data_IF_686848654018
#
_entry.id   IF_686848654018
#
_cell.length_a   1.000
_cell.length_b   1.000
_cell.length_c   1.000
_cell.angle_alpha   90.00
_cell.angle_beta   90.00
_cell.angle_gamma   90.00
#
_symmetry.space_group_name_H-M   'P 1'
#
loop_
_entity.id
_entity.type
_entity.pdbx_description
1 polymer ?
#
# COMPACT_ATOMS: atom_id res chain seq x y z
N UNK A 1 2.16 9.65 6.97
CA UNK A 1 1.31 8.35 6.61
C UNK A 1 0.05 8.44 6.04
N UNK A 2 -0.60 7.47 5.32
CA UNK A 2 -1.32 8.13 4.38
C UNK A 2 -2.08 6.97 4.08
N UNK A 3 -3.69 7.36 4.40
CA UNK A 3 -4.63 6.40 4.13
C UNK A 3 -5.72 6.51 3.08
N UNK A 4 -6.11 5.39 1.99
CA UNK A 4 -7.02 5.48 1.40
C UNK A 4 -8.83 5.14 1.43
N UNK A 5 -9.83 5.74 0.77
CA UNK A 5 -11.14 5.58 0.89
C UNK A 5 -11.63 4.48 -0.19
N UNK A 6 -11.56 3.40 0.23
CA UNK A 6 -11.84 2.18 -0.89
C UNK A 6 -13.21 2.39 -1.80
N UNK A 7 -13.89 2.98 -1.43
CA UNK A 7 -15.01 3.39 -2.23
C UNK A 7 -14.58 4.68 -3.36
N UNK A 8 -14.04 5.46 -2.64
CA UNK A 8 -13.84 6.89 -3.72
C UNK A 8 -13.00 6.00 -4.74
N UNK A 9 -11.65 5.63 -4.20
CA UNK A 9 -10.81 4.53 -5.28
C UNK A 9 -10.98 3.77 -6.44
N UNK A 10 -12.47 3.22 -5.51
CA UNK A 10 -13.43 2.59 -6.66
C UNK A 10 -13.69 2.84 -7.67
N UNK A 11 -14.70 4.51 -7.61
CA UNK A 11 -15.61 4.91 -8.23
C UNK A 11 -14.42 5.51 -9.29
N UNK A 12 -12.89 5.87 -9.15
CA UNK A 12 -11.89 7.08 -10.03
C UNK A 12 -11.44 6.17 -10.33
N UNK A 13 -11.03 5.21 -10.12
CA UNK A 13 -9.83 3.97 -11.34
C UNK A 13 -10.95 3.07 -11.81
N UNK A 14 -11.86 2.76 -12.30
CA UNK A 14 -12.96 2.40 -13.21
C UNK A 14 -12.23 0.49 -12.49
N UNK A 15 -11.58 0.08 -11.89
CA UNK A 15 -11.19 -1.37 -11.80
C UNK A 15 -11.35 -1.50 -10.05
N UNK A 16 -11.83 -2.47 -9.57
CA UNK A 16 -11.88 -2.76 -8.23
C UNK A 16 -11.69 -4.46 -8.12
N UNK A 17 -11.00 -4.61 -7.01
CA UNK A 17 -11.10 -5.84 -6.57
C UNK A 17 -11.84 -6.63 -5.86
N UNK A 18 -12.81 -5.78 -5.34
CA UNK A 18 -14.07 -6.31 -4.71
C UNK A 18 -15.21 -5.54 -4.98
N UNK A 19 -16.49 -6.52 -5.87
CA UNK A 19 -18.07 -5.89 -5.54
C UNK A 19 -18.20 -4.72 -4.87
N UNK A 20 -17.52 -5.09 -3.52
CA UNK A 20 -18.32 -4.44 -2.64
C UNK A 20 -16.99 -3.32 -2.18
N UNK A 21 -16.62 -2.24 -1.85
CA UNK A 21 -15.32 -1.82 -1.31
C UNK A 21 -15.27 -1.44 0.01
N UNK A 22 -14.62 -1.98 0.81
CA UNK A 22 -14.62 -1.49 2.24
C UNK A 22 -14.55 -0.61 2.74
N UNK A 23 -16.04 -0.73 3.53
CA UNK A 23 -16.28 0.52 3.88
C UNK A 23 -15.52 1.38 5.29
N UNK A 24 -14.45 1.22 5.22
CA UNK A 24 -13.12 2.14 6.50
C UNK A 24 -12.33 2.18 5.77
N UNK A 25 -11.49 3.54 6.40
CA UNK A 25 -9.72 3.74 5.92
C UNK A 25 -9.06 2.51 5.95
N UNK A 26 -8.16 2.42 4.68
CA UNK A 26 -6.90 1.95 4.59
C UNK A 26 -5.83 2.02 4.68
N UNK A 27 -4.85 1.71 4.99
CA UNK A 27 -3.51 2.21 4.42
C UNK A 27 -2.99 2.34 3.65
N UNK A 28 -2.74 3.39 2.58
CA UNK A 28 -1.96 3.40 0.80
C UNK A 28 -0.21 3.81 1.35
N UNK A 29 0.08 4.32 2.32
CA UNK A 29 1.69 3.83 2.91
C UNK A 29 2.10 4.72 3.33
N UNK A 30 3.09 4.45 3.68
CA UNK A 30 4.20 5.20 5.13
C UNK A 30 5.65 5.80 3.87
N UNK A 31 5.41 7.21 3.69
CA UNK A 31 6.23 7.62 2.69
C UNK A 31 6.86 8.58 3.61
N UNK A 32 8.53 8.20 3.66
CA UNK A 32 9.27 9.47 3.55
C UNK A 32 9.29 11.01 3.37
N UNK A 33 9.23 12.01 3.80
CA UNK A 33 8.70 13.48 3.12
C UNK A 33 9.96 14.07 3.52
N UNK A 34 10.41 14.78 2.47
CA UNK A 34 11.30 15.80 2.65
C UNK A 34 10.40 17.42 2.64
N UNK A 35 10.39 18.53 3.49
CA UNK A 35 9.75 19.22 3.28
C UNK A 35 10.29 20.25 2.36
N UNK A 36 11.34 19.92 1.78
CA UNK A 36 11.73 21.33 0.59
C UNK A 36 11.43 20.30 -0.81
N UNK A 37 11.21 19.16 -0.38
CA UNK A 37 10.81 18.60 -2.22
C UNK A 37 9.93 17.46 -1.54
N UNK A 38 8.49 17.66 -1.69
CA UNK A 38 7.36 16.81 -1.08
C UNK A 38 7.67 15.06 -1.96
N UNK A 39 8.17 15.29 -3.07
CA UNK A 39 8.43 14.17 -4.11
C UNK A 39 9.52 12.76 -3.71
N UNK A 40 10.35 13.36 -3.01
CA UNK A 40 11.67 13.09 -2.23
C UNK A 40 11.44 12.62 -0.52
N UNK A 41 12.14 11.55 -0.60
CA UNK A 41 12.96 10.78 -0.96
C UNK A 41 11.82 9.41 -1.95
N UNK A 42 12.12 8.46 -2.45
CA UNK A 42 11.46 8.20 -3.44
C UNK A 42 12.31 6.95 -4.17
N UNK A 43 12.71 5.48 -3.82
CA UNK A 43 13.09 4.48 -4.87
C UNK A 43 14.77 4.64 -4.69
N UNK A 44 15.07 5.02 -2.94
CA UNK A 44 16.51 4.78 -2.57
C UNK A 44 17.21 3.31 -2.82
N UNK A 45 18.06 3.52 -2.71
CA UNK A 45 18.73 2.09 -2.68
C UNK A 45 18.62 1.54 -1.06
N UNK A 46 17.90 0.11 -1.24
CA UNK A 46 18.00 -0.24 -0.02
C UNK A 46 17.74 -1.88 -0.13
N UNK A 47 17.24 -2.46 0.90
CA UNK A 47 17.12 -3.84 0.82
C UNK A 47 15.80 -3.77 0.39
N UNK A 48 15.34 -5.10 -0.84
CA UNK A 48 14.49 -5.09 -1.64
C UNK A 48 13.43 -5.53 -0.95
N UNK A 49 12.04 -6.01 -0.89
CA UNK A 49 10.97 -6.53 -0.56
C UNK A 49 11.65 -7.95 -0.76
N UNK A 50 10.83 -8.68 0.85
CA UNK A 50 10.63 -10.28 0.79
C UNK A 50 9.95 -10.96 1.72
N UNK A 51 8.66 -11.18 0.60
CA UNK A 51 7.48 -11.67 1.13
C UNK A 51 8.08 -12.68 2.72
N UNK A 52 8.77 -13.29 2.37
CA UNK A 52 9.37 -14.19 3.68
C UNK A 52 9.46 -13.40 4.68
N UNK A 53 9.78 -11.97 4.84
CA UNK A 53 9.91 -11.62 6.36
C UNK A 53 8.64 -10.88 6.78
N UNK A 54 7.75 -10.89 6.23
CA UNK A 54 6.43 -10.62 6.44
C UNK A 54 5.50 -11.77 7.23
N UNK A 55 6.34 -12.09 8.44
CA UNK A 55 5.21 -12.65 9.12
C UNK A 55 3.63 -13.01 8.97
N UNK A 56 3.63 -14.77 9.31
CA UNK A 56 1.97 -14.84 9.09
C UNK A 56 0.87 -13.91 9.92
N UNK A 57 1.20 -13.46 11.20
CA UNK A 57 0.64 -12.87 11.90
C UNK A 57 1.02 -11.48 11.45
N UNK A 58 1.26 -11.29 10.72
CA UNK A 58 1.82 -9.75 10.17
C UNK A 58 0.75 -9.43 9.23
N UNK A 59 1.09 -10.61 8.09
CA UNK A 59 0.28 -10.86 7.12
C UNK A 59 -1.35 -10.44 7.07
N UNK A 60 -1.75 -11.09 8.48
CA UNK A 60 -2.62 -11.54 8.80
C UNK A 60 -3.29 -9.68 8.68
N UNK A 61 -2.98 -9.08 9.97
CA UNK A 61 -2.99 -7.76 9.97
C UNK A 61 -3.06 -6.87 8.47
N UNK A 62 -2.14 -7.07 7.73
CA UNK A 62 -2.05 -6.44 6.33
C UNK A 62 -2.80 -6.56 5.61
N UNK A 63 -3.40 -7.90 5.39
CA UNK A 63 -4.91 -8.30 4.46
C UNK A 63 -5.96 -7.26 4.80
N UNK A 64 -6.25 -7.08 6.58
CA UNK A 64 -7.35 -6.44 6.75
C UNK A 64 -7.32 -4.93 6.69
N UNK A 65 -5.84 -4.54 7.21
CA UNK A 65 -5.45 -2.95 7.07
C UNK A 65 -5.09 -2.40 5.90
N UNK A 66 -4.03 -3.25 4.85
CA UNK A 66 -3.52 -2.68 3.67
C UNK A 66 -3.97 -3.42 2.67
N UNK A 67 -4.76 -3.53 2.04
CA UNK A 67 -5.25 -4.60 1.17
C UNK A 67 -5.19 -3.85 -0.34
N UNK A 68 -4.67 -4.35 -1.55
CA UNK A 68 -5.02 -3.44 -2.62
C UNK A 68 -6.49 -3.64 -3.08
N UNK A 69 -6.87 -2.54 -3.16
CA UNK A 69 -8.26 -2.20 -3.68
C UNK A 69 -8.14 -1.78 -4.49
N UNK A 70 -7.68 -1.81 -6.02
CA UNK A 70 -7.65 -1.94 -7.01
C UNK A 70 -7.37 -3.37 -7.99
N UNK A 71 -6.60 -4.08 -7.87
CA UNK A 71 -6.05 -5.18 -8.67
C UNK A 71 -6.07 -6.67 -7.76
N UNK A 72 -6.28 -6.08 -6.21
CA UNK A 72 -6.34 -7.12 -5.59
C UNK A 72 -5.21 -8.19 -5.17
N UNK A 73 -3.99 -7.99 -5.62
CA UNK A 73 -2.89 -8.85 -5.37
C UNK A 73 -2.19 -8.00 -4.21
N UNK A 74 -2.16 -8.05 -3.17
CA UNK A 74 -2.14 -7.24 -1.57
C UNK A 74 -0.38 -7.69 -1.95
N UNK A 75 0.06 -8.33 -1.81
CA UNK A 75 1.80 -9.00 -2.17
C UNK A 75 2.20 -7.93 -3.41
N UNK A 76 1.66 -7.50 -4.54
CA UNK A 76 2.61 -6.82 -5.33
C UNK A 76 2.31 -5.42 -4.76
N UNK A 77 1.11 -5.08 -4.52
CA UNK A 77 0.72 -3.34 -3.75
C UNK A 77 2.36 -3.60 -2.61
N UNK A 78 2.02 -4.34 -1.66
CA UNK A 78 3.20 -4.26 -0.52
C UNK A 78 4.50 -4.08 -0.74
N UNK A 79 4.92 -4.68 -2.04
CA UNK A 79 6.12 -4.91 -2.70
C UNK A 79 6.63 -3.44 -3.43
N UNK A 80 5.54 -3.13 -4.35
CA UNK A 80 5.51 -1.68 -4.58
C UNK A 80 5.90 -0.36 -3.46
N UNK A 81 5.23 -0.21 -2.40
CA UNK A 81 4.83 0.63 -1.47
C UNK A 81 6.31 0.37 -0.98
N UNK A 82 7.16 -0.66 -0.20
CA UNK A 82 8.77 -1.04 0.23
C UNK A 82 9.41 -0.65 -0.70
N UNK A 83 10.01 -0.86 -1.97
CA UNK A 83 10.66 -0.54 -2.92
C UNK A 83 10.64 0.61 -3.27
N UNK A 84 9.61 1.08 -3.51
CA UNK A 84 9.53 2.81 -3.82
C UNK A 84 9.82 3.80 -2.16
N UNK A 85 9.17 3.45 -1.16
CA UNK A 85 9.24 4.43 0.35
C UNK A 85 9.75 4.24 1.31
N UNK A 86 9.80 2.40 1.74
CA UNK A 86 10.61 2.02 2.40
C UNK A 86 11.89 1.52 2.62
N UNK A 87 12.46 1.95 1.14
CA UNK A 87 13.58 1.65 1.01
C UNK A 87 14.21 2.67 1.44
#
# INVERSE_FOLDING_TARGET
>A
FVQQWPPTNCRVRTKCSKPRPLQMFTIHGLWPSNYSNPTMPSNCNGSQFDARKVSPQLRNKLKRSWPDVESGNDTKFWEGEWNKHGT
#
